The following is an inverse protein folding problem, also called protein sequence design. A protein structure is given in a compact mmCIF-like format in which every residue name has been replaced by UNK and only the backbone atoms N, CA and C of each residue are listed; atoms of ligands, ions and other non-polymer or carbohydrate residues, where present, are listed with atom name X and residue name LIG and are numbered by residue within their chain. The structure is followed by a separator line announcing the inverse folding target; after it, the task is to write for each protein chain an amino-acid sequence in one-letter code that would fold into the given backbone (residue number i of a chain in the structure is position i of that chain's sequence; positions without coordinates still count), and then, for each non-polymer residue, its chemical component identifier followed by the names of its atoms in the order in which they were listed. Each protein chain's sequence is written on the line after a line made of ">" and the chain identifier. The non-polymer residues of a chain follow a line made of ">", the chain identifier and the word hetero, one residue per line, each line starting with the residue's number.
data_IF_731165596117
#
_entry.id   IF_731165596117
#
_cell.length_a   1.000
_cell.length_b   1.000
_cell.length_c   1.000
_cell.angle_alpha   90.00
_cell.angle_beta   90.00
_cell.angle_gamma   90.00
#
_symmetry.space_group_name_H-M   'P 1'
#
loop_
_entity.id
_entity.type
_entity.pdbx_description
1 polymer ?
#
# COMPACT_ATOMS: atom_id res chain seq x y z
N UNK A 1 22.67 0.66 -22.68
CA UNK A 1 22.33 1.22 -21.42
C UNK A 1 20.94 0.90 -21.01
N UNK A 2 21.40 0.38 -19.94
CA UNK A 2 19.92 -0.47 -19.23
C UNK A 2 18.66 0.17 -18.99
N UNK A 3 17.73 -0.24 -20.04
CA UNK A 3 16.27 0.28 -19.79
C UNK A 3 15.37 0.09 -18.79
N UNK A 4 15.50 0.14 -17.40
CA UNK A 4 15.51 0.39 -15.92
C UNK A 4 13.93 1.08 -16.28
N UNK A 5 13.72 2.23 -16.88
CA UNK A 5 12.57 2.58 -17.26
C UNK A 5 11.50 1.65 -17.84
N UNK A 6 11.81 1.22 -18.96
CA UNK A 6 11.34 0.19 -19.72
C UNK A 6 10.67 -1.31 -18.90
N UNK A 7 11.55 -1.73 -17.95
CA UNK A 7 11.42 -2.36 -17.12
C UNK A 7 9.91 -2.09 -16.19
N UNK A 8 10.68 -0.99 -15.46
CA UNK A 8 9.54 -0.44 -14.14
C UNK A 8 8.06 0.32 -14.83
N UNK A 9 8.33 0.55 -16.30
CA UNK A 9 6.54 0.78 -16.72
C UNK A 9 5.91 -0.69 -17.12
N UNK A 10 6.84 -2.14 -17.47
CA UNK A 10 6.25 -2.83 -18.07
C UNK A 10 5.71 -3.78 -16.31
N UNK A 11 6.27 -3.43 -15.03
CA UNK A 11 6.39 -4.14 -14.23
C UNK A 11 4.73 -3.12 -13.44
N UNK A 12 4.54 -2.16 -13.58
CA UNK A 12 2.86 -1.32 -13.58
C UNK A 12 2.10 -1.67 -13.98
N UNK A 13 2.56 -2.24 -15.29
CA UNK A 13 1.45 -2.20 -16.28
C UNK A 13 0.31 -3.54 -16.19
N UNK A 14 1.42 -4.62 -15.15
CA UNK A 14 0.51 -5.87 -15.17
C UNK A 14 -0.04 -5.69 -13.40
N UNK A 15 0.01 -4.34 -12.65
CA UNK A 15 -1.27 -4.12 -11.88
C UNK A 15 -2.13 -3.34 -12.06
N UNK A 16 -3.46 -4.23 -12.42
CA UNK A 16 -4.54 -4.32 -12.56
C UNK A 16 -5.25 -2.67 -11.78
N UNK A 17 -5.64 -1.83 -12.93
CA UNK A 17 -6.30 -0.70 -12.13
C UNK A 17 -7.11 -0.85 -10.69
N UNK A 18 -7.21 -0.49 -9.29
CA UNK A 18 -8.14 -0.26 -8.41
C UNK A 18 -9.29 -0.52 -8.99
N UNK A 19 -10.29 -1.37 -8.60
CA UNK A 19 -11.42 -1.14 -8.55
C UNK A 19 -12.13 -0.67 -6.89
N UNK A 20 -13.34 0.30 -7.10
CA UNK A 20 -13.49 1.07 -6.06
C UNK A 20 -13.73 0.44 -4.91
N UNK A 21 -14.00 -1.09 -4.77
CA UNK A 21 -13.83 -2.26 -3.72
C UNK A 21 -12.15 -2.43 -2.85
N UNK A 22 -11.08 -1.89 -4.33
CA UNK A 22 -10.03 -2.67 -3.58
C UNK A 22 -9.46 -0.70 -3.04
N UNK A 23 -9.51 -0.31 -3.45
CA UNK A 23 -9.40 1.27 -2.53
C UNK A 23 -10.18 1.22 -1.56
N UNK A 24 -11.31 1.02 -0.77
CA UNK A 24 -11.89 0.95 0.23
C UNK A 24 -11.23 -0.15 1.17
N UNK A 25 -10.84 -1.33 0.53
CA UNK A 25 -10.04 -2.04 1.73
C UNK A 25 -8.88 -1.63 2.08
N UNK A 26 -7.88 -0.93 0.94
CA UNK A 26 -6.85 -0.59 0.85
C UNK A 26 -6.92 0.71 2.29
N UNK A 27 -7.66 1.19 2.00
CA UNK A 27 -8.17 2.72 3.00
C UNK A 27 -8.37 2.20 4.38
N UNK A 28 -9.26 1.11 4.46
CA UNK A 28 -9.23 0.45 5.57
C UNK A 28 -7.75 -0.15 6.44
N UNK A 29 -7.41 -0.94 5.36
CA UNK A 29 -5.90 -0.96 5.89
C UNK A 29 -4.93 -0.26 6.59
N UNK A 30 -4.84 0.84 5.81
CA UNK A 30 -4.38 2.25 5.98
C UNK A 30 -4.43 2.63 7.44
N UNK A 31 -5.72 2.75 7.66
CA UNK A 31 -6.53 3.63 8.80
C UNK A 31 -6.02 2.85 10.08
N UNK A 32 -6.25 1.10 9.65
CA UNK A 32 -5.90 0.36 10.61
C UNK A 32 -4.42 0.70 11.22
N UNK A 33 -3.07 0.35 10.62
CA UNK A 33 -1.98 0.91 10.40
C UNK A 33 -2.23 1.69 11.44
N UNK A 34 -2.35 3.10 10.81
CA UNK A 34 -2.58 4.80 11.75
C UNK A 34 -2.65 4.80 12.92
N UNK A 35 -3.74 3.75 13.18
CA UNK A 35 -4.51 3.50 14.81
C UNK A 35 -3.67 2.63 15.66
N UNK A 36 -2.99 1.62 14.87
CA UNK A 36 -1.96 0.64 15.36
C UNK A 36 -0.73 1.38 15.82
N UNK A 37 -0.33 2.50 14.90
CA UNK A 37 0.48 3.16 14.94
C UNK A 37 0.69 3.93 16.55
N UNK A 38 -0.39 5.05 16.74
CA UNK A 38 -0.85 5.49 17.99
C UNK A 38 -0.63 4.67 18.92
N UNK A 39 -1.27 3.65 19.22
CA UNK A 39 -1.03 2.46 20.22
C UNK A 39 0.54 2.59 20.30
N UNK A 40 0.92 1.82 19.66
CA UNK A 40 2.55 1.21 19.72
C UNK A 40 2.85 2.50 20.29
N UNK A 41 3.03 3.44 19.92
CA UNK A 41 3.63 5.29 20.32
C UNK A 41 2.96 5.42 21.78
N UNK A 42 1.93 4.88 22.39
CA UNK A 42 1.07 5.03 23.62
C UNK A 42 1.63 3.66 24.63
N UNK A 43 2.69 2.91 24.18
CA UNK A 43 3.48 1.75 24.67
C UNK A 43 2.83 0.53 24.95
N UNK A 44 1.61 0.72 23.97
CA UNK A 44 0.88 -0.76 24.08
C UNK A 44 1.95 -1.50 23.42
N UNK A 45 1.59 -2.98 23.18
CA UNK A 45 2.36 -3.90 22.60
C UNK A 45 1.13 -5.10 22.30
N UNK A 46 1.47 -5.71 21.10
CA UNK A 46 0.58 -6.45 20.63
C UNK A 46 0.98 -7.02 19.13
N UNK A 47 1.21 -8.64 18.96
CA UNK A 47 1.19 -9.57 18.08
C UNK A 47 0.55 -8.02 16.90
N UNK A 48 -0.65 -8.21 17.28
CA UNK A 48 -1.85 -7.83 16.25
C UNK A 48 -1.30 -6.33 15.56
N UNK A 49 -1.13 -5.70 16.64
CA UNK A 49 -0.79 -4.36 16.24
C UNK A 49 0.37 -3.94 15.07
N UNK A 50 1.49 -4.62 15.41
CA UNK A 50 2.43 -5.15 14.36
C UNK A 50 2.15 -5.74 13.04
N UNK A 51 1.02 -6.53 13.18
CA UNK A 51 0.44 -7.44 11.93
C UNK A 51 -0.09 -6.26 11.01
N UNK A 52 -1.27 -5.37 11.85
CA UNK A 52 -2.10 -4.37 11.27
C UNK A 52 -1.30 -2.97 10.47
N UNK A 53 -0.06 -2.72 11.08
CA UNK A 53 1.06 -2.09 10.88
C UNK A 53 2.00 -2.53 9.62
N UNK A 54 2.23 -4.16 9.58
CA UNK A 54 2.73 -4.42 8.18
C UNK A 54 2.07 -4.75 6.81
N UNK A 55 0.19 -4.81 7.13
CA UNK A 55 -1.13 -4.75 6.33
C UNK A 55 -1.11 -3.27 5.91
N UNK A 56 -0.71 -2.53 6.86
CA UNK A 56 -0.98 -0.76 6.27
C UNK A 56 0.28 -0.19 5.18
N UNK A 57 1.31 -0.85 5.52
CA UNK A 57 2.26 -0.83 4.88
C UNK A 57 2.30 -0.99 3.53
N UNK A 58 2.01 -2.50 3.23
CA UNK A 58 1.70 -3.50 2.13
C UNK A 58 0.79 -2.14 1.36
N UNK A 59 -0.67 -2.19 2.12
CA UNK A 59 -2.04 -1.25 1.27
C UNK A 59 -1.25 -0.23 0.91
N UNK A 60 -0.36 0.42 1.40
CA UNK A 60 0.03 2.09 0.78
C UNK A 60 0.88 1.86 -0.77
N UNK A 61 1.62 0.86 0.07
CA UNK A 61 2.71 0.22 -1.65
C UNK A 61 1.70 0.17 -2.39
N UNK A 62 0.79 -0.84 -2.48
CA UNK A 62 -0.06 -1.30 -3.16
C UNK A 62 -1.13 0.00 -4.06
N UNK A 63 -1.36 0.78 -3.30
CA UNK A 63 -1.85 1.95 -3.26
C UNK A 63 -1.40 3.14 -4.52
N UNK A 64 0.11 3.12 -3.86
CA UNK A 64 0.77 3.73 -5.00
C UNK A 64 0.98 3.46 -6.13
N UNK A 65 1.32 2.29 -6.23
CA UNK A 65 1.78 1.69 -7.49
C UNK A 65 0.41 1.67 -8.65
N UNK A 66 -0.34 1.43 -8.00
CA UNK A 66 -1.99 1.26 -8.42
C UNK A 66 -1.93 2.66 -9.21
N UNK A 67 -2.16 4.29 -8.08
CA UNK A 67 -1.73 5.17 -8.73
C UNK A 67 -0.68 5.78 -9.77
N UNK A 68 0.75 5.15 -9.70
CA UNK A 68 1.29 5.72 -10.58
C UNK A 68 1.62 5.23 -11.95
N UNK A 69 0.39 3.78 -11.88
CA UNK A 69 -0.15 3.47 -13.38
C UNK A 69 -1.15 5.01 -14.01
N UNK A 70 -1.33 5.82 -13.31
CA UNK A 70 -2.37 6.06 -13.42
C UNK A 70 -1.96 8.05 -13.78
N UNK A 71 -0.94 8.03 -13.67
CA UNK A 71 0.06 9.60 -13.83
C UNK A 71 0.55 8.76 -15.32
N UNK A 72 1.04 7.91 -15.68
CA UNK A 72 1.71 7.23 -16.70
C UNK A 72 0.90 6.66 -17.73
N UNK A 73 -0.82 6.93 -17.64
CA UNK A 73 -1.71 6.08 -19.09
C UNK A 73 -1.92 7.61 -19.99
#
# INVERSE_FOLDING_TARGET
>A
MSDAIGLYLNEIGKVPLLNAEDERNLSKAIEKGRDAQKKLEAGERGAQLRADLRAAAKAKDHFIRSNLRLVVS
#
